data_IF_727381106240
#
_entry.id   IF_727381106240
#
_cell.length_a   1.000
_cell.length_b   1.000
_cell.length_c   1.000
_cell.angle_alpha   90.00
_cell.angle_beta   90.00
_cell.angle_gamma   90.00
#
_symmetry.space_group_name_H-M   'P 1'
#
loop_
_entity.id
_entity.type
_entity.pdbx_description
1 polymer ?
#
# COMPACT_ATOMS: atom_id res chain seq x y z
N UNK A 1 -11.91 0.30 2.52
CA UNK A 1 -12.53 -0.49 3.26
C UNK A 1 -13.45 0.19 4.44
N UNK A 2 -13.90 -0.50 5.33
CA UNK A 2 -14.38 0.49 6.28
C UNK A 2 -14.62 -0.73 7.27
N UNK A 3 -14.62 -0.15 8.72
CA UNK A 3 -14.07 -1.79 9.88
C UNK A 3 -15.04 -2.61 9.96
N UNK A 4 -15.87 -2.78 9.79
CA UNK A 4 -16.99 -4.05 9.84
C UNK A 4 -16.14 -4.87 8.60
N UNK A 5 -15.86 -4.16 7.26
CA UNK A 5 -15.11 -5.05 6.31
C UNK A 5 -13.89 -5.70 6.28
N UNK A 6 -13.25 -4.98 7.03
CA UNK A 6 -12.05 -5.05 7.95
C UNK A 6 -11.73 -6.25 8.93
N UNK A 7 -12.75 -6.38 9.71
CA UNK A 7 -13.42 -7.07 10.60
C UNK A 7 -13.29 -8.56 9.73
N UNK A 8 -14.21 -8.45 8.92
CA UNK A 8 -14.80 -9.69 8.30
C UNK A 8 -13.36 -10.56 7.62
N UNK A 9 -12.80 -9.36 6.92
CA UNK A 9 -11.36 -9.80 5.82
C UNK A 9 -10.30 -10.36 6.52
N UNK A 10 -9.82 -10.45 7.74
CA UNK A 10 -9.06 -10.14 9.08
C UNK A 10 -8.29 -11.63 8.22
N UNK A 11 -7.13 -12.06 7.69
CA UNK A 11 -6.57 -13.26 7.51
C UNK A 11 -6.46 -14.39 8.92
N UNK A 12 -6.05 -15.14 8.24
CA UNK A 12 -5.94 -16.87 9.40
C UNK A 12 -5.07 -15.72 10.57
N UNK A 13 -4.11 -15.38 10.33
CA UNK A 13 -2.90 -14.73 11.61
C UNK A 13 -3.02 -13.96 12.20
N UNK A 14 -4.86 -13.23 12.34
CA UNK A 14 -5.08 -12.42 13.66
C UNK A 14 -4.77 -13.06 14.45
N UNK A 15 -5.11 -14.23 14.74
CA UNK A 15 -5.03 -14.84 15.72
C UNK A 15 -3.38 -14.90 16.49
N UNK A 16 -2.56 -14.73 15.56
CA UNK A 16 -1.51 -14.20 16.41
C UNK A 16 -1.04 -13.37 17.53
N UNK A 17 -1.95 -12.25 16.85
CA UNK A 17 -2.08 -11.13 17.95
C UNK A 17 -2.76 -11.16 18.97
N UNK A 18 -2.94 -10.31 20.36
CA UNK A 18 -3.70 -10.16 21.39
C UNK A 18 -4.15 -8.82 21.65
N UNK A 19 -4.66 -7.97 22.27
CA UNK A 19 -5.33 -6.86 22.69
C UNK A 19 -4.21 -6.40 23.28
N UNK A 20 -3.16 -6.94 23.90
CA UNK A 20 -1.85 -6.23 24.70
C UNK A 20 -1.12 -5.78 23.41
N UNK A 21 -1.16 -6.33 22.31
CA UNK A 21 -0.11 -6.08 20.88
C UNK A 21 -0.17 -4.85 20.31
N UNK A 22 -1.53 -4.18 20.41
CA UNK A 22 -1.70 -2.62 20.27
C UNK A 22 -1.48 -1.80 21.32
N UNK A 23 -0.58 -2.05 22.27
CA UNK A 23 -0.16 -1.00 23.20
C UNK A 23 1.36 -0.78 22.68
N UNK A 24 1.92 -2.32 21.89
CA UNK A 24 3.33 -2.18 21.39
C UNK A 24 3.26 -1.13 20.19
N UNK A 25 2.14 -0.62 19.53
CA UNK A 25 2.42 0.05 18.19
C UNK A 25 2.97 1.36 18.48
N UNK A 26 3.70 2.48 17.89
CA UNK A 26 4.28 3.35 18.29
C UNK A 26 2.81 4.35 18.53
N UNK A 27 3.43 5.50 19.41
CA UNK A 27 2.19 6.15 19.60
C UNK A 27 1.43 7.05 18.97
N UNK A 28 2.05 7.30 17.73
CA UNK A 28 1.67 8.03 16.72
C UNK A 28 0.56 7.05 15.98
N UNK A 29 1.12 5.98 15.35
CA UNK A 29 0.42 4.35 14.96
C UNK A 29 -1.05 4.17 15.66
N UNK A 30 -0.83 4.06 16.42
CA UNK A 30 -2.04 3.87 17.95
C UNK A 30 -2.96 4.71 18.12
N UNK A 31 -2.61 5.79 17.61
CA UNK A 31 -3.42 7.02 17.44
C UNK A 31 -4.03 7.26 16.39
N UNK A 32 -3.81 7.38 14.82
CA UNK A 32 -3.86 7.29 13.85
C UNK A 32 -4.92 6.07 14.30
N UNK A 33 -4.64 4.90 13.78
CA UNK A 33 -5.66 4.07 14.09
C UNK A 33 -6.72 3.81 14.85
N UNK A 34 -7.19 3.91 15.79
CA UNK A 34 -7.65 4.21 16.83
C UNK A 34 -8.86 5.17 16.72
N UNK A 35 -8.39 6.37 15.93
CA UNK A 35 -9.36 7.28 15.63
C UNK A 35 -9.72 6.91 14.72
N UNK A 36 -10.01 5.95 13.75
CA UNK A 36 -10.79 5.28 12.56
C UNK A 36 -11.66 3.85 13.34
N UNK A 37 -11.50 3.57 14.55
CA UNK A 37 -12.47 2.24 15.24
C UNK A 37 -13.64 2.99 15.83
N UNK A 38 -14.78 2.03 15.64
CA UNK A 38 -16.08 2.89 16.47
C UNK A 38 -15.61 2.68 17.86
N UNK A 39 -16.34 3.46 19.00
CA UNK A 39 -16.45 2.83 20.40
C UNK A 39 -17.07 2.25 20.31
N UNK A 40 -16.71 1.20 21.53
CA UNK A 40 -17.36 -0.35 22.29
C UNK A 40 -16.93 -1.12 21.17
N UNK A 41 -16.48 -1.71 20.17
CA UNK A 41 -15.75 -2.69 19.64
C UNK A 41 -15.47 -3.81 21.00
N UNK A 42 -15.46 -5.02 20.50
CA UNK A 42 -14.80 -6.06 21.57
C UNK A 42 -13.25 -6.37 21.19
N UNK A 43 -12.40 -6.75 21.85
CA UNK A 43 -10.99 -6.56 21.65
C UNK A 43 -10.61 -7.54 20.34
N UNK A 44 -11.78 -8.51 20.46
CA UNK A 44 -10.87 -9.64 18.99
C UNK A 44 -11.23 -9.24 17.88
N UNK A 45 -12.42 -8.19 17.77
CA UNK A 45 -13.04 -7.53 16.63
C UNK A 45 -11.55 -6.59 16.41
N UNK A 46 -11.69 -5.92 17.45
CA UNK A 46 -10.22 -4.52 17.21
C UNK A 46 -9.02 -5.57 16.73
N UNK A 47 -8.41 -6.27 17.14
CA UNK A 47 -7.28 -7.33 16.59
C UNK A 47 -7.47 -7.42 15.03
N UNK A 48 -8.71 -7.82 14.82
CA UNK A 48 -8.87 -8.31 13.73
C UNK A 48 -8.90 -7.04 12.68
N UNK A 49 -9.46 -5.86 12.95
CA UNK A 49 -9.25 -4.40 11.95
C UNK A 49 -8.48 -4.12 12.31
N UNK A 50 -7.03 -4.15 13.06
CA UNK A 50 -5.96 -3.75 13.23
C UNK A 50 -4.82 -4.76 12.45
N UNK A 51 -5.21 -6.07 12.06
CA UNK A 51 -4.47 -7.05 11.48
C UNK A 51 -3.28 -6.64 11.06
N UNK A 52 -3.25 -6.12 9.94
CA UNK A 52 -2.66 -5.01 8.21
C UNK A 52 -1.22 -4.06 9.26
N UNK A 53 -2.25 -3.27 10.40
CA UNK A 53 -1.20 -2.27 10.96
C UNK A 53 -0.51 -3.04 12.09
N UNK A 54 -0.68 -3.80 12.91
CA UNK A 54 0.17 -5.11 13.43
C UNK A 54 1.07 -5.77 12.86
N UNK A 55 0.75 -6.02 11.56
CA UNK A 55 1.61 -6.96 11.08
C UNK A 55 3.08 -5.86 9.68
N UNK A 56 2.70 -4.77 9.79
CA UNK A 56 3.06 -3.50 9.29
C UNK A 56 4.39 -2.93 9.77
N UNK A 57 4.28 -2.50 11.39
CA UNK A 57 4.86 -2.40 12.44
C UNK A 57 5.23 -3.32 13.45
N UNK A 58 4.90 -4.22 13.64
CA UNK A 58 5.26 -5.50 14.69
C UNK A 58 6.22 -6.37 14.03
N UNK A 59 5.89 -6.69 13.14
CA UNK A 59 6.47 -7.79 12.01
C UNK A 59 6.27 -7.62 10.70
N UNK A 60 8.02 -6.52 10.67
CA UNK A 60 7.42 -6.30 9.04
C UNK A 60 8.01 -6.88 7.74
N UNK A 61 9.20 -8.22 8.57
CA UNK A 61 9.71 -8.85 8.11
C UNK A 61 9.29 -10.33 7.45
N UNK A 62 7.53 -10.64 7.89
CA UNK A 62 6.63 -11.30 7.84
C UNK A 62 6.09 -10.61 6.31
N UNK A 63 5.44 -9.45 6.49
CA UNK A 63 4.98 -8.54 5.28
C UNK A 63 6.60 -8.75 4.13
N UNK A 64 7.45 -8.63 4.37
CA UNK A 64 8.52 -8.54 3.27
C UNK A 64 8.35 -9.35 2.60
N UNK A 65 8.12 -10.45 3.44
CA UNK A 65 8.33 -12.37 2.73
C UNK A 65 7.01 -12.70 1.98
N UNK A 66 5.98 -12.03 2.20
CA UNK A 66 4.66 -12.06 1.45
C UNK A 66 4.92 -11.03 -0.23
N UNK A 67 5.33 -10.44 0.48
CA UNK A 67 5.31 -9.50 -1.21
C UNK A 67 6.33 -10.18 -2.01
N UNK A 68 7.20 -10.97 -1.77
CA UNK A 68 8.32 -11.62 -2.50
C UNK A 68 7.99 -12.71 -3.41
N UNK A 69 6.20 -13.40 -2.96
CA UNK A 69 5.64 -14.59 -3.34
C UNK A 69 4.84 -13.93 -4.23
N UNK A 70 4.57 -12.69 -4.30
CA UNK A 70 3.03 -11.80 -5.13
C UNK A 70 3.92 -10.62 -6.11
N UNK A 71 4.71 -10.95 -6.78
CA UNK A 71 5.11 -9.79 -7.87
C UNK A 71 4.17 -8.96 -8.59
N UNK A 72 4.22 -7.85 -9.00
CA UNK A 72 3.73 -7.09 -9.53
C UNK A 72 3.39 -7.77 -11.28
N UNK A 73 2.20 -8.19 -11.67
CA UNK A 73 1.99 -8.85 -13.03
C UNK A 73 3.07 -7.37 -14.18
N UNK A 74 3.95 -7.99 -15.02
CA UNK A 74 5.08 -7.30 -15.89
C UNK A 74 4.36 -6.22 -16.73
N UNK A 75 3.05 -6.41 -16.80
CA UNK A 75 2.13 -5.48 -17.96
C UNK A 75 1.64 -4.42 -17.34
N UNK A 76 0.99 -4.95 -15.91
CA UNK A 76 0.65 -3.72 -15.30
C UNK A 76 2.15 -2.31 -15.23
N UNK A 77 3.42 -2.88 -14.86
CA UNK A 77 4.92 -1.88 -15.00
C UNK A 77 4.80 -1.50 -15.97
N UNK A 78 4.66 -1.64 -16.98
CA UNK A 78 4.70 -1.90 -18.63
C UNK A 78 3.78 -0.60 -18.84
N UNK A 79 2.48 -0.42 -18.25
CA UNK A 79 1.86 0.20 -18.54
C UNK A 79 1.90 1.60 -17.83
N UNK A 80 2.71 1.45 -16.55
CA UNK A 80 2.99 2.81 -15.98
C UNK A 80 4.16 3.79 -16.82
N UNK A 81 3.63 5.03 -16.68
CA UNK A 81 4.30 6.55 -17.69
C UNK A 81 5.72 5.97 -17.12
N UNK A 82 6.77 6.28 -18.42
CA UNK A 82 8.28 6.11 -18.68
C UNK A 82 8.51 7.77 -18.27
N UNK A 83 10.17 7.36 -18.09
CA UNK A 83 10.72 8.78 -18.34
C UNK A 83 10.38 9.95 -17.23
N UNK A 84 9.52 10.03 -16.46
CA UNK A 84 9.74 10.93 -15.53
C UNK A 84 10.14 11.35 -14.52
N UNK A 85 10.19 12.65 -14.43
CA UNK A 85 11.92 13.51 -13.70
C UNK A 85 11.01 12.87 -12.21
N UNK A 86 9.92 12.77 -11.03
CA UNK A 86 10.23 12.64 -10.13
C UNK A 86 8.80 11.67 -10.18
N UNK A 87 8.73 10.39 -9.70
CA UNK A 87 7.83 9.13 -9.25
C UNK A 87 7.74 9.34 -7.28
N UNK A 88 6.36 9.14 -7.38
CA UNK A 88 5.82 9.31 -5.34
C UNK A 88 5.54 7.92 -5.35
N UNK A 89 5.84 7.27 -4.61
CA UNK A 89 5.74 5.93 -4.46
C UNK A 89 4.48 5.78 -2.60
N UNK A 90 3.54 5.90 -2.91
CA UNK A 90 2.46 6.03 -1.11
C UNK A 90 1.89 4.75 -0.82
N UNK A 91 2.73 4.27 0.67
CA UNK A 91 2.46 3.19 0.90
C UNK A 91 3.24 2.14 0.73
N UNK A 92 4.76 2.66 0.46
CA UNK A 92 6.13 1.93 0.06
C UNK A 92 6.13 0.41 0.13
N UNK A 93 6.09 0.76 1.55
CA UNK A 93 6.56 -0.83 2.25
C UNK A 93 7.98 -0.91 2.35
N UNK A 94 8.33 -2.07 2.46
CA UNK A 94 9.25 -2.51 1.90
C UNK A 94 10.10 -2.40 0.43
N UNK A 95 9.12 -2.08 -0.62
CA UNK A 95 9.58 -1.35 -1.60
C UNK A 95 9.27 -1.98 -3.23
N UNK A 96 7.97 -3.14 -2.85
CA UNK A 96 7.73 -3.97 -4.28
C UNK A 96 7.51 -3.04 -5.37
N UNK A 97 6.79 -1.90 -5.12
CA UNK A 97 6.48 -1.34 -6.43
C UNK A 97 7.90 -0.13 -6.72
N UNK A 98 8.68 0.19 -5.10
CA UNK A 98 9.19 1.49 -6.14
C UNK A 98 10.17 0.57 -6.66
N UNK A 99 11.00 -0.49 -6.47
CA UNK A 99 11.82 -1.22 -6.83
C UNK A 99 11.81 -1.12 -8.70
N UNK A 100 10.32 -1.11 -9.16
CA UNK A 100 10.52 -0.71 -10.36
C UNK A 100 10.36 0.94 -11.11
N UNK A 101 9.56 1.71 -9.86
CA UNK A 101 9.91 2.72 -10.60
C UNK A 101 10.99 3.99 -10.50
N UNK A 102 11.83 3.36 -9.84
CA UNK A 102 13.99 3.77 -10.19
C UNK A 102 14.21 3.50 -11.45
N UNK A 103 13.47 2.44 -12.15
CA UNK A 103 13.95 1.95 -13.33
C UNK A 103 13.15 3.30 -14.37
N UNK A 104 12.03 4.58 -14.45
CA UNK A 104 10.96 4.76 -14.93
C UNK A 104 11.64 6.10 -14.75
N UNK A 105 12.30 6.99 -13.39
CA UNK A 105 12.02 8.02 -12.84
C UNK A 105 13.46 8.41 -12.57
N UNK A 106 13.52 9.76 -12.99
CA UNK A 106 15.09 9.90 -12.29
C UNK A 106 15.39 10.24 -10.72
N UNK A 107 14.05 10.61 -9.84
CA UNK A 107 13.99 10.46 -8.51
C UNK A 107 12.56 9.65 -7.87
N UNK A 108 12.96 8.86 -7.53
CA UNK A 108 12.14 8.21 -6.17
C UNK A 108 11.90 8.79 -5.37
N UNK A 109 10.68 9.32 -4.40
CA UNK A 109 10.17 9.45 -2.91
C UNK A 109 9.24 8.37 -2.64
N UNK A 110 9.62 7.54 -1.61
CA UNK A 110 8.45 6.27 -1.14
C UNK A 110 8.19 6.73 0.10
N UNK A 111 7.10 6.87 0.42
CA UNK A 111 6.11 7.11 1.56
C UNK A 111 5.44 6.28 2.17
N UNK A 112 6.07 6.04 3.47
CA UNK A 112 5.55 4.83 3.87
C UNK A 112 5.72 5.17 5.80
N UNK A 113 4.96 4.68 6.24
CA UNK A 113 4.49 5.14 7.86
C UNK A 113 5.51 3.89 8.94
N UNK A 114 5.67 3.08 8.40
CA UNK A 114 5.93 1.44 9.01
C UNK A 114 7.65 2.02 9.18
N UNK A 115 8.25 2.09 10.25
CA UNK A 115 9.73 2.54 10.23
C UNK A 115 10.19 1.17 9.91
N UNK A 116 10.13 -0.18 10.69
CA UNK A 116 10.67 -1.33 9.94
C UNK A 116 10.37 -1.42 8.29
N UNK A 117 9.61 -1.67 7.61
CA UNK A 117 9.16 -1.65 6.13
C UNK A 117 10.17 -0.31 5.38
N UNK A 118 10.37 0.76 6.06
CA UNK A 118 10.79 1.89 5.34
C UNK A 118 12.21 1.94 5.59
N UNK A 119 12.54 1.18 6.90
CA UNK A 119 14.43 0.75 7.07
C UNK A 119 15.11 -0.42 6.20
N UNK A 120 13.97 -1.63 5.64
CA UNK A 120 14.04 -2.22 4.76
C UNK A 120 14.42 -1.78 3.40
N UNK A 121 13.24 -0.85 2.56
CA UNK A 121 12.90 -0.32 1.54
C UNK A 121 13.97 0.68 1.63
N UNK A 122 15.22 1.34 2.53
CA UNK A 122 15.85 2.12 2.37
C UNK A 122 17.75 0.81 2.21
N UNK A 123 17.47 0.03 2.51
CA UNK A 123 18.55 -0.68 2.54
C UNK A 123 18.54 -1.47 1.35
N UNK A 124 17.29 -1.82 1.10
CA UNK A 124 17.24 -2.66 -0.52
C UNK A 124 17.36 -1.42 -2.01
N UNK A 125 16.88 -0.59 -1.76
CA UNK A 125 16.60 0.99 -2.81
C UNK A 125 17.29 2.19 -1.98
N UNK A 126 18.85 2.24 -1.36
CA UNK A 126 19.78 3.60 -0.97
C UNK A 126 19.70 4.64 -1.78
N UNK A 127 19.37 4.01 -3.43
CA UNK A 127 19.29 6.18 -4.03
C UNK A 127 17.89 6.32 -4.06
N UNK A 128 16.88 6.06 -2.83
CA UNK A 128 15.27 6.17 -3.14
C UNK A 128 15.13 7.07 -1.51
N UNK A 129 14.26 8.26 -1.78
CA UNK A 129 13.92 9.14 -0.77
C UNK A 129 12.84 8.46 0.15
N UNK A 130 13.11 7.48 1.08
CA UNK A 130 11.92 6.77 1.83
C UNK A 130 12.21 7.70 3.07
N UNK A 131 10.29 9.09 3.41
CA UNK A 131 9.93 9.68 4.11
C UNK A 131 8.79 8.95 5.15
N UNK A 132 9.38 9.11 6.29
CA UNK A 132 7.79 8.78 7.31
C UNK A 132 6.64 9.34 6.84
N UNK A 133 5.30 9.50 6.84
CA UNK A 133 4.19 10.02 6.31
C UNK A 133 2.67 9.25 6.05
N UNK A 134 1.64 9.27 6.42
CA UNK A 134 0.45 8.84 5.89
C UNK A 134 -0.17 9.79 4.43
N UNK A 135 -1.03 8.47 3.98
CA UNK A 135 -1.32 8.78 2.53
C UNK A 135 -2.39 9.94 2.77
N UNK A 136 -2.96 10.75 3.71
CA UNK A 136 -4.26 11.12 4.39
C UNK A 136 -3.38 12.53 3.96
N UNK A 137 -2.18 12.63 4.34
CA UNK A 137 -1.35 14.19 4.74
C UNK A 137 -0.29 13.86 3.75
N UNK A 138 0.15 13.73 2.42
CA UNK A 138 1.36 13.14 2.31
C UNK A 138 2.28 14.73 2.51
N UNK A 139 3.71 14.25 3.13
CA UNK A 139 4.90 15.32 3.64
C UNK A 139 5.65 15.68 2.15
N UNK A 140 4.72 16.88 1.73
CA UNK A 140 5.16 16.74 0.00
C UNK A 140 4.31 18.25 -0.38
N UNK A 141 5.22 18.96 -0.99
CA UNK A 141 4.39 20.72 -1.86
C UNK A 141 3.47 19.96 -2.71
N UNK A 142 2.26 20.64 -3.45
CA UNK A 142 1.77 21.15 -4.50
C UNK A 142 2.24 20.39 -5.67
N UNK A 143 1.55 19.30 -6.80
CA UNK A 143 2.43 19.18 -7.91
C UNK A 143 4.34 18.91 -7.84
N UNK A 144 4.84 17.99 -6.62
CA UNK A 144 5.86 17.50 -6.30
C UNK A 144 6.02 16.67 -7.44
N UNK A 145 5.45 15.60 -8.01
CA UNK A 145 5.33 14.63 -8.69
C UNK A 145 4.40 14.60 -10.03
N UNK A 146 5.18 13.56 -11.19
CA UNK A 146 4.98 13.01 -12.70
C UNK A 146 3.99 12.28 -12.33
N UNK A 147 4.19 11.42 -11.59
CA UNK A 147 3.61 10.22 -11.10
C UNK A 147 3.65 9.98 -9.91
N UNK A 148 2.15 9.76 -8.84
CA UNK A 148 2.14 9.37 -7.93
C UNK A 148 1.11 7.53 -8.22
N UNK A 149 2.07 6.74 -7.24
CA UNK A 149 1.97 5.47 -7.26
C UNK A 149 0.96 4.97 -5.41
N UNK A 150 0.64 4.03 -6.07
CA UNK A 150 0.50 3.12 -4.94
C UNK A 150 0.16 1.55 -4.69
N UNK A 151 0.33 0.64 -4.11
CA UNK A 151 0.14 -0.72 -4.34
C UNK A 151 -0.38 -1.43 -3.48
N UNK A 152 -1.64 -2.34 -3.56
CA UNK A 152 -2.66 -2.65 -2.47
C UNK A 152 -2.45 -1.84 -1.10
N UNK A 153 -2.76 -0.72 -1.25
CA UNK A 153 -2.69 0.33 -0.04
C UNK A 153 -4.13 0.74 0.11
N UNK A 154 -4.82 1.14 -1.03
CA UNK A 154 -6.32 2.17 -0.49
C UNK A 154 -7.41 1.13 -1.69
N UNK A 155 -8.32 1.92 -0.98
CA UNK A 155 -9.56 1.99 -1.69
C UNK A 155 -10.38 3.22 -2.24
N UNK A 156 -11.39 3.82 -2.71
CA UNK A 156 -12.31 4.42 -2.86
C UNK A 156 -12.33 5.76 -1.36
N UNK A 157 -11.49 6.12 -0.95
CA UNK A 157 -10.64 7.08 0.00
C UNK A 157 -10.70 8.56 -0.44
N UNK A 158 -11.82 9.07 -0.62
CA UNK A 158 -11.59 10.68 -0.78
C UNK A 158 -10.37 11.20 -0.53
N UNK A 159 -10.25 11.54 1.00
CA UNK A 159 -8.34 12.28 1.50
C UNK A 159 -7.54 11.84 0.59
N UNK A 160 -7.34 10.51 0.36
CA UNK A 160 -5.98 9.68 0.00
C UNK A 160 -6.04 10.65 -1.52
N UNK A 161 -6.90 10.18 -2.34
CA UNK A 161 -7.54 10.90 -3.42
C UNK A 161 -6.73 12.25 -3.89
N UNK A 162 -7.55 13.04 -2.51
CA UNK A 162 -7.30 14.56 -2.90
C UNK A 162 -5.73 14.69 -2.36
N UNK A 163 -5.19 14.38 -1.72
CA UNK A 163 -3.76 14.23 -1.27
C UNK A 163 -3.02 13.71 -2.54
N UNK A 164 -3.24 12.58 -3.30
CA UNK A 164 -2.59 12.16 -4.30
C UNK A 164 -2.96 13.18 -5.66
N UNK A 165 -4.08 13.55 -5.99
CA UNK A 165 -4.25 14.97 -6.49
C UNK A 165 -2.85 15.79 -6.54
N UNK A 166 -3.36 16.38 -5.17
CA UNK A 166 -2.57 17.52 -4.99
C UNK A 166 -0.99 17.68 -5.00
N UNK A 167 -0.67 16.27 -4.60
CA UNK A 167 1.01 16.27 -5.18
C UNK A 167 1.37 15.97 -6.68
N UNK A 168 0.56 15.79 -7.31
CA UNK A 168 0.97 15.33 -8.32
C UNK A 168 0.18 16.28 -9.43
N UNK A 169 1.41 16.67 -10.48
CA UNK A 169 1.69 17.83 -11.33
C UNK A 169 0.76 17.64 -12.29
N UNK A 170 -0.01 18.82 -12.90
CA UNK A 170 -0.78 18.95 -14.10
C UNK A 170 -0.46 18.51 -15.24
N UNK A 171 -1.28 17.52 -15.96
CA UNK A 171 -0.67 16.31 -16.94
C UNK A 171 -0.30 15.56 -16.20
N UNK A 172 0.35 15.09 -14.98
CA UNK A 172 1.12 14.05 -14.52
C UNK A 172 -0.14 12.80 -14.27
N UNK A 173 0.60 11.67 -14.09
CA UNK A 173 -0.82 10.59 -14.05
C UNK A 173 -0.59 10.33 -12.20
N UNK A 174 -2.07 9.66 -11.84
CA UNK A 174 -2.05 8.45 -10.63
C UNK A 174 -2.64 7.21 -10.85
N UNK A 175 -1.53 6.42 -10.45
CA UNK A 175 -1.84 4.69 -11.11
C UNK A 175 -1.49 4.20 -9.30
N UNK A 176 -2.55 3.43 -9.15
CA UNK A 176 -3.13 2.53 -7.95
C UNK A 176 -3.01 0.86 -9.07
N UNK A 177 -2.21 0.02 -8.46
CA UNK A 177 -2.08 -1.21 -8.65
C UNK A 177 -2.89 -2.08 -7.56
N UNK A 178 -3.67 -2.76 -7.78
CA UNK A 178 -4.43 -3.70 -7.02
C UNK A 178 -5.51 -2.95 -5.92
N UNK A 179 -5.99 -1.30 -6.12
CA UNK A 179 -6.62 -0.99 -5.03
C UNK A 179 -7.92 -1.41 -4.98
N UNK A 180 -8.51 -1.86 -3.66
CA UNK A 180 -9.97 -1.92 -3.27
C UNK A 180 -10.61 -1.40 -4.44
N UNK A 181 -11.72 -2.44 -4.82
CA UNK A 181 -13.05 -1.84 -5.45
C UNK A 181 -12.54 -1.00 -6.68
N UNK A 182 -11.41 -1.68 -7.75
CA UNK A 182 -11.44 -1.21 -9.15
C UNK A 182 -12.40 -0.41 -9.91
N UNK A 183 -13.63 -1.42 -9.79
CA UNK A 183 -14.53 -1.13 -10.98
C UNK A 183 -15.22 0.24 -10.75
N UNK A 184 -15.27 0.98 -8.57
CA UNK A 184 -15.97 1.78 -8.61
C UNK A 184 -14.49 3.19 -9.26
N UNK A 185 -13.87 3.31 -9.51
CA UNK A 185 -12.30 3.77 -9.82
C UNK A 185 -12.74 3.96 -11.93
N UNK A 186 -13.15 2.74 -12.13
CA UNK A 186 -13.39 3.03 -13.59
C UNK A 186 -14.66 3.70 -13.69
N UNK A 187 -15.68 3.36 -12.96
CA UNK A 187 -16.89 4.32 -12.80
C UNK A 187 -16.79 5.95 -12.74
N UNK A 188 -15.62 6.33 -12.25
CA UNK A 188 -15.37 7.84 -11.87
C UNK A 188 -14.45 7.85 -13.54
N UNK A 189 -14.19 7.30 -14.36
CA UNK A 189 -13.57 7.29 -15.51
C UNK A 189 -12.11 7.19 -15.57
N UNK A 190 -11.63 6.27 -14.52
CA UNK A 190 -10.37 6.02 -14.53
C UNK A 190 -10.08 4.99 -15.89
N UNK A 191 -8.28 4.56 -16.40
CA UNK A 191 -8.61 3.92 -16.88
C UNK A 191 -8.20 2.61 -16.58
N UNK A 192 -8.50 1.35 -16.35
CA UNK A 192 -8.70 0.26 -15.94
C UNK A 192 -7.72 -0.86 -16.86
N UNK A 193 -7.13 -1.76 -16.48
CA UNK A 193 -6.64 -2.54 -16.54
C UNK A 193 -6.05 -3.86 -16.01
N UNK A 194 -6.77 -5.18 -16.40
CA UNK A 194 -6.44 -6.02 -16.04
C UNK A 194 -5.68 -6.80 -16.56
N UNK A 195 -4.56 -7.64 -15.60
CA UNK A 195 -3.74 -8.88 -16.41
C UNK A 195 -3.86 -9.88 -16.22
N UNK A 196 -3.71 -11.10 -16.95
CA UNK A 196 -3.81 -12.55 -16.54
C UNK A 196 -2.98 -12.64 -14.42
N UNK A 197 -4.16 -13.66 -13.99
CA UNK A 197 -3.61 -13.69 -12.87
C UNK A 197 -2.47 -14.58 -12.74
N UNK A 198 -1.35 -14.17 -12.54
CA UNK A 198 0.03 -14.96 -12.42
C UNK A 198 -0.42 -16.40 -11.14
N UNK A 199 0.40 -17.46 -11.73
CA UNK A 199 0.26 -18.73 -10.82
C UNK A 199 1.01 -18.25 -9.56
N UNK A 200 0.42 -18.88 -8.38
CA UNK A 200 1.26 -18.43 -7.52
C UNK A 200 2.90 -19.47 -7.30
N UNK A 201 3.38 -18.54 -7.09
CA UNK A 201 5.17 -19.50 -7.12
C UNK A 201 4.93 -20.63 -5.64
N UNK A 202 5.69 -21.15 -5.57
CA UNK A 202 6.21 -22.30 -4.46
C UNK A 202 6.44 -21.39 -3.20
N UNK A 203 6.18 -21.48 -2.27
CA UNK A 203 6.03 -20.82 -1.21
C UNK A 203 5.82 -21.63 0.07
N UNK A 204 6.56 -21.23 1.26
CA UNK A 204 6.37 -21.70 2.42
C UNK A 204 4.85 -21.86 2.84
N UNK A 205 4.62 -22.99 3.57
CA UNK A 205 3.01 -23.49 3.99
C UNK A 205 2.72 -22.63 5.21
N UNK A 206 3.52 -21.75 5.73
CA UNK A 206 3.18 -20.72 6.98
C UNK A 206 2.41 -19.50 6.25
N UNK A 207 2.69 -19.01 5.41
CA UNK A 207 2.50 -17.46 4.44
C UNK A 207 0.71 -17.93 4.19
N UNK A 208 0.42 -19.44 3.54
CA UNK A 208 -1.19 -19.43 3.40
C UNK A 208 -1.54 -19.43 4.99
N UNK A 209 -0.90 -20.04 5.89
CA UNK A 209 -1.25 -19.81 7.54
C UNK A 209 -2.03 -18.83 8.12
N UNK A 210 -1.12 -17.68 7.48
CA UNK A 210 -0.93 -16.45 8.34
C UNK A 210 -1.33 -15.41 7.35
N UNK A 211 -1.57 -15.54 6.14
CA UNK A 211 -2.32 -14.78 5.53
C UNK A 211 -3.64 -14.91 4.62
N UNK A 212 -3.78 -16.23 4.57
CA UNK A 212 -4.58 -16.60 3.62
C UNK A 212 -3.77 -17.04 1.99
N UNK A 213 -4.49 -17.20 1.00
CA UNK A 213 -4.11 -17.50 -0.04
C UNK A 213 -3.44 -16.24 -0.77
N UNK A 214 -2.33 -16.75 -1.35
CA UNK A 214 -1.76 -15.38 -2.30
C UNK A 214 -2.62 -14.64 -3.34
N UNK A 215 -2.70 -13.64 -3.20
CA UNK A 215 -3.07 -13.23 -4.55
C UNK A 215 -2.16 -11.90 -5.23
N UNK A 216 -1.41 -12.35 -6.14
CA UNK A 216 -0.51 -11.47 -7.28
C UNK A 216 -1.17 -10.22 -7.62
N UNK A 217 -1.00 -8.56 -7.71
CA UNK A 217 -1.02 -7.88 -7.91
C UNK A 217 -1.72 -8.27 -9.69
N UNK A 218 -2.60 -8.12 -10.37
CA UNK A 218 -2.96 -8.57 -11.19
C UNK A 218 -4.17 -7.04 -12.04
N UNK A 219 -4.35 -6.23 -11.13
CA UNK A 219 -5.02 -4.90 -11.68
C UNK A 219 -4.45 -3.70 -11.53
N UNK A 220 -4.86 -2.79 -12.18
CA UNK A 220 -4.45 -1.07 -12.56
C UNK A 220 -5.42 0.08 -12.57
N UNK A 221 -5.89 0.71 -12.17
CA UNK A 221 -6.39 2.02 -12.53
C UNK A 221 -5.57 2.98 -12.41
N UNK A 222 -5.74 3.70 -13.57
CA UNK A 222 -4.97 5.37 -13.35
C UNK A 222 -6.04 6.26 -14.19
N UNK A 223 -5.54 7.41 -13.68
CA UNK A 223 -6.00 8.87 -14.37
C UNK A 223 -4.54 9.94 -14.62
N UNK A 224 -5.06 10.27 -15.79
CA UNK A 224 -4.20 11.95 -15.62
C UNK A 224 -4.77 13.18 -15.13
N UNK A 225 -3.73 13.82 -14.31
CA UNK A 225 -4.42 15.27 -13.40
C UNK A 225 -4.78 15.99 -14.34
N UNK A 226 -6.16 17.07 -14.63
CA UNK A 226 -6.37 17.73 -15.30
C UNK A 226 -5.92 19.33 -15.27
#
# INVERSE_FOLDING_TARGET
MDYEEAVEKAPPGWRHFGVDDIARLPDAVRKHEMARVPPGEAGDRLVRALFWTLVYHLEPEKWDELTRFEPIHPDLIASLPDSVDVAVDVGAGSGRLTQHLVRRATRVIAIEPSDGLRAMLKHRLPQVTAIAGWAESLPLESAASQLTTASGAFGPDEVVLAEMRRVTARGGWIALISPESPDWFEEQGWRHITAPALPAPDHPPWIDEFFGPLDPPHELVMVQVG
#
